data_IF_046621144984
#
_entry.id   IF_046621144984
#
_cell.length_a   1.000
_cell.length_b   1.000
_cell.length_c   1.000
_cell.angle_alpha   90.00
_cell.angle_beta   90.00
_cell.angle_gamma   90.00
#
_symmetry.space_group_name_H-M   'P 1'
#
loop_
_entity.id
_entity.type
_entity.pdbx_description
1 polymer ?
#
# COMPACT_ATOMS: atom_id res chain seq x y z
N UNK A 1 -0.18 27.01 -19.84
CA UNK A 1 -1.47 26.82 -19.80
C UNK A 1 -1.50 25.72 -18.38
N UNK A 2 -1.79 25.76 -17.31
CA UNK A 2 -2.11 24.83 -15.85
C UNK A 2 -2.66 23.80 -16.65
N UNK A 3 -2.34 22.61 -16.98
CA UNK A 3 -3.46 21.35 -17.31
C UNK A 3 -3.56 20.73 -15.89
N UNK A 4 -3.51 21.62 -14.75
CA UNK A 4 -4.24 20.63 -13.31
C UNK A 4 -5.36 19.71 -13.30
N UNK A 5 -4.91 18.27 -13.24
CA UNK A 5 -5.78 16.97 -13.52
C UNK A 5 -7.05 18.06 -12.63
N UNK A 6 -8.50 17.88 -13.41
CA UNK A 6 -9.76 18.58 -12.95
C UNK A 6 -10.07 17.21 -11.66
N UNK A 7 -9.44 16.37 -11.41
CA UNK A 7 -9.35 15.37 -10.42
C UNK A 7 -8.59 15.77 -8.99
N UNK A 8 -7.43 16.44 -9.13
CA UNK A 8 -6.62 17.14 -8.18
C UNK A 8 -7.36 18.02 -7.25
N UNK A 9 -8.29 18.68 -8.26
CA UNK A 9 -8.66 19.66 -6.91
C UNK A 9 -10.21 19.29 -5.94
N UNK A 10 -10.58 18.00 -6.54
CA UNK A 10 -11.57 17.37 -5.83
C UNK A 10 -11.10 16.32 -4.98
N UNK A 11 -9.98 15.59 -5.08
CA UNK A 11 -8.82 15.11 -3.92
C UNK A 11 -9.08 15.93 -2.68
N UNK A 12 -8.62 17.22 -2.85
CA UNK A 12 -7.84 18.34 -1.91
C UNK A 12 -9.36 18.97 -0.92
N UNK A 13 -10.30 18.44 -1.93
CA UNK A 13 -11.46 18.90 -0.65
C UNK A 13 -12.50 17.67 -0.98
N UNK A 14 -11.75 16.67 -0.97
CA UNK A 14 -12.94 15.19 -0.65
C UNK A 14 -13.08 15.19 1.04
N UNK A 15 -14.59 15.36 1.33
CA UNK A 15 -14.72 14.92 2.83
C UNK A 15 -14.37 13.91 3.17
N UNK A 16 -13.85 13.72 4.30
CA UNK A 16 -13.64 12.43 5.26
C UNK A 16 -13.88 12.82 6.56
N UNK A 17 -14.27 11.73 7.85
CA UNK A 17 -14.20 12.27 8.86
C UNK A 17 -14.90 10.76 9.71
N UNK A 18 -14.66 11.11 10.88
CA UNK A 18 -14.98 9.68 11.88
C UNK A 18 -16.13 9.00 11.44
N UNK A 19 -17.35 9.39 11.08
CA UNK A 19 -17.85 8.62 9.84
C UNK A 19 -18.40 8.16 8.74
N UNK A 20 -17.65 8.01 8.71
CA UNK A 20 -16.63 7.34 6.99
C UNK A 20 -16.02 6.34 7.65
N UNK A 21 -16.72 5.35 6.87
CA UNK A 21 -16.66 3.61 7.19
C UNK A 21 -15.18 3.74 6.53
N UNK A 22 -15.16 2.27 7.16
CA UNK A 22 -13.29 1.55 6.06
C UNK A 22 -13.27 1.54 4.91
N UNK A 23 -14.18 1.26 4.20
CA UNK A 23 -14.22 1.11 2.91
C UNK A 23 -14.00 1.99 2.57
N UNK A 24 -14.60 3.61 2.51
CA UNK A 24 -14.37 4.85 1.83
C UNK A 24 -13.32 5.10 2.23
N UNK A 25 -12.86 4.96 3.36
CA UNK A 25 -11.81 5.64 3.47
C UNK A 25 -10.39 4.61 2.75
N UNK A 26 -10.63 3.23 2.82
CA UNK A 26 -9.45 2.47 1.97
C UNK A 26 -9.88 3.55 0.64
N UNK A 27 -10.82 3.06 0.00
CA UNK A 27 -11.28 4.05 -1.35
C UNK A 27 -10.33 5.45 -1.76
N UNK A 28 -10.49 6.23 -0.66
CA UNK A 28 -9.86 7.51 -0.96
C UNK A 28 -8.29 7.51 -0.51
N UNK A 29 -7.75 6.39 0.19
CA UNK A 29 -6.52 6.13 0.48
C UNK A 29 -5.69 5.69 -1.11
N UNK A 30 -6.35 4.83 -2.00
CA UNK A 30 -5.95 4.26 -3.11
C UNK A 30 -6.00 5.67 -3.97
N UNK A 31 -7.29 6.63 -3.93
CA UNK A 31 -7.31 8.11 -4.59
C UNK A 31 -6.17 8.72 -4.37
N UNK A 32 -5.62 8.77 -2.97
CA UNK A 32 -4.61 9.47 -2.99
C UNK A 32 -3.06 9.36 -3.32
N UNK A 33 -2.54 7.75 -3.03
CA UNK A 33 -1.75 7.35 -3.83
C UNK A 33 -1.48 7.46 -5.33
N UNK A 34 -2.98 7.12 -5.81
CA UNK A 34 -3.03 7.48 -7.16
C UNK A 34 -2.54 8.39 -7.97
N UNK A 35 -3.09 9.44 -7.27
CA UNK A 35 -2.88 11.23 -7.65
C UNK A 35 -1.18 11.27 -6.91
N UNK A 36 -0.78 10.97 -5.99
CA UNK A 36 0.77 11.31 -5.59
C UNK A 36 1.37 10.65 -6.62
N UNK A 37 1.63 9.63 -7.42
CA UNK A 37 2.45 8.70 -8.04
C UNK A 37 2.08 9.71 -9.25
N UNK A 38 1.51 9.97 -9.96
CA UNK A 38 1.01 11.00 -10.88
C UNK A 38 1.18 12.66 -10.95
N UNK A 39 1.53 13.78 -9.84
CA UNK A 39 2.19 14.71 -9.11
C UNK A 39 2.96 14.99 -9.35
N UNK A 40 3.50 16.20 -9.98
CA UNK A 40 5.27 16.60 -10.34
C UNK A 40 5.01 18.28 -9.61
N UNK A 41 4.56 18.32 -9.03
CA UNK A 41 4.01 19.71 -8.44
C UNK A 41 4.57 19.27 -6.26
N UNK A 42 5.81 19.90 -6.17
CA UNK A 42 5.98 19.48 -4.75
C UNK A 42 5.11 20.03 -3.55
N UNK A 43 4.44 21.42 -3.89
CA UNK A 43 3.49 21.49 -2.93
C UNK A 43 2.13 20.74 -3.07
N UNK A 44 1.90 20.61 -4.28
CA UNK A 44 0.26 19.40 -4.40
C UNK A 44 0.76 18.25 -3.79
N UNK A 45 2.00 18.02 -4.10
CA UNK A 45 2.55 16.40 -3.54
C UNK A 45 2.51 16.39 -1.85
N UNK A 46 2.60 17.67 -1.20
CA UNK A 46 2.71 17.76 0.24
C UNK A 46 1.00 17.58 0.73
N UNK A 47 0.34 18.56 -0.05
CA UNK A 47 -1.07 18.56 0.17
C UNK A 47 -1.47 16.86 -0.11
N UNK A 48 -1.29 16.30 -1.02
CA UNK A 48 -1.61 14.97 -1.31
C UNK A 48 -1.50 14.10 0.13
N UNK A 49 -0.13 14.22 0.18
CA UNK A 49 0.51 13.07 1.45
C UNK A 49 -0.55 13.87 3.17
N UNK A 50 -0.34 14.69 2.95
CA UNK A 50 -1.35 15.78 4.08
C UNK A 50 -2.76 14.98 4.71
N UNK A 51 -3.61 14.96 3.18
CA UNK A 51 -4.74 14.32 3.10
C UNK A 51 -4.50 12.92 3.46
N UNK A 52 -3.62 11.72 2.52
CA UNK A 52 -3.84 10.52 2.76
C UNK A 52 -3.16 10.26 4.13
N UNK A 53 -2.12 11.56 5.15
CA UNK A 53 -1.84 10.96 6.47
C UNK A 53 -3.17 11.19 7.19
N UNK A 54 -4.08 11.87 6.99
CA UNK A 54 -5.01 12.18 8.19
C UNK A 54 -6.01 10.99 7.85
N UNK A 55 -6.43 10.60 6.16
CA UNK A 55 -7.39 9.52 6.00
C UNK A 55 -7.01 8.05 6.80
N UNK A 56 -5.58 7.93 6.70
CA UNK A 56 -5.35 6.66 7.18
C UNK A 56 -5.22 6.53 9.01
N UNK A 57 -4.64 8.09 9.50
CA UNK A 57 -4.99 7.99 11.18
C UNK A 57 -6.65 7.77 11.55
N UNK A 58 -7.85 7.78 10.36
CA UNK A 58 -9.04 7.27 11.01
C UNK A 58 -8.69 6.29 10.42
N UNK A 59 -8.50 5.59 9.59
CA UNK A 59 -8.58 3.98 8.98
C UNK A 59 -8.04 3.48 10.20
N UNK A 60 -6.78 3.25 10.69
CA UNK A 60 -5.90 2.68 11.75
C UNK A 60 -6.71 2.18 12.97
N UNK A 61 -7.30 3.14 13.51
CA UNK A 61 -8.40 2.68 14.79
C UNK A 61 -9.62 1.56 14.47
N UNK A 62 -10.35 1.51 12.97
CA UNK A 62 -11.11 1.16 12.44
C UNK A 62 -10.46 -0.71 12.29
N UNK A 63 -8.97 -0.69 12.31
CA UNK A 63 -8.77 -1.96 12.02
C UNK A 63 -8.81 -3.28 13.02
N UNK A 64 -9.24 -2.51 14.60
CA UNK A 64 -9.42 -3.62 15.25
C UNK A 64 -10.94 -3.26 15.95
N UNK A 65 -12.07 -2.68 15.06
CA UNK A 65 -13.03 -2.56 15.66
C UNK A 65 -13.98 -3.63 14.78
N UNK A 66 -15.38 -3.97 15.62
CA UNK A 66 -16.50 -4.82 14.07
C UNK A 66 -16.93 -3.91 13.22
N UNK A 67 -17.05 -4.75 12.56
CA UNK A 67 -17.63 -3.78 11.02
C UNK A 67 -18.82 -3.55 11.11
N UNK A 68 -18.58 -2.44 10.48
CA UNK A 68 -20.41 -1.87 10.77
C UNK A 68 -21.41 -2.62 10.17
N UNK A 69 -22.78 -2.95 10.62
CA UNK A 69 -23.73 -3.90 10.39
C UNK A 69 -24.25 -2.93 8.89
N UNK A 70 -24.12 -2.31 8.36
CA UNK A 70 -24.61 -1.27 7.58
C UNK A 70 -23.56 -2.16 5.74
N UNK A 71 -22.24 -2.40 6.41
CA UNK A 71 -21.50 -3.08 5.37
C UNK A 71 -21.31 -4.30 5.03
N UNK A 72 -21.78 -5.34 6.26
CA UNK A 72 -22.34 -6.71 5.96
C UNK A 72 -22.45 -7.40 4.46
N UNK A 73 -23.50 -6.47 3.92
CA UNK A 73 -24.56 -7.12 2.76
C UNK A 73 -22.97 -7.06 1.58
N UNK A 74 -22.58 -6.03 1.60
CA UNK A 74 -21.90 -5.67 0.72
C UNK A 74 -20.42 -6.27 0.85
N UNK A 75 -20.02 -6.79 2.04
CA UNK A 75 -18.87 -7.45 2.60
C UNK A 75 -19.03 -9.46 2.16
N UNK A 76 -20.24 -9.46 1.75
CA UNK A 76 -20.93 -10.73 1.85
C UNK A 76 -20.69 -11.51 0.60
N UNK A 77 -20.34 -12.77 0.67
CA UNK A 77 -20.77 -13.35 -0.78
C UNK A 77 -21.13 -14.40 -0.79
N UNK A 78 -21.31 -15.23 -1.55
CA UNK A 78 -22.50 -16.23 -2.27
C UNK A 78 -21.81 -17.55 -1.80
N UNK A 79 -20.68 -17.31 -2.77
CA UNK A 79 -19.44 -18.36 -3.15
C UNK A 79 -18.38 -18.20 -2.80
N UNK A 80 -17.31 -18.94 -1.95
CA UNK A 80 -16.26 -19.25 -1.91
C UNK A 80 -14.88 -18.58 -2.70
N UNK A 81 -14.47 -17.17 -2.36
CA UNK A 81 -13.65 -16.23 -3.29
C UNK A 81 -12.57 -17.54 -3.80
N UNK A 82 -12.54 -17.00 -5.02
CA UNK A 82 -10.64 -17.90 -6.06
C UNK A 82 -9.75 -17.22 -5.57
N UNK A 83 -10.13 -15.83 -5.36
CA UNK A 83 -8.80 -14.73 -5.32
C UNK A 83 -8.89 -14.10 -3.76
N UNK A 84 -8.21 -14.01 -2.99
CA UNK A 84 -7.65 -12.82 -2.27
C UNK A 84 -6.98 -11.63 -2.72
N UNK A 85 -6.88 -10.99 -1.69
CA UNK A 85 -5.41 -9.68 -2.67
C UNK A 85 -4.24 -10.46 -1.95
N UNK A 86 -3.37 -9.97 -2.62
CA UNK A 86 -1.73 -10.53 -2.55
C UNK A 86 -0.73 -9.62 -3.00
N UNK A 87 -0.14 -9.13 -1.97
CA UNK A 87 1.17 -8.56 -2.01
C UNK A 87 2.53 -8.83 -2.45
N UNK A 88 2.59 -8.73 -4.11
CA UNK A 88 3.56 -9.53 -4.32
C UNK A 88 4.25 -8.81 -5.63
N UNK A 89 4.89 -8.15 -5.18
CA UNK A 89 5.53 -6.96 -6.03
C UNK A 89 7.04 -7.82 -6.89
N UNK A 90 7.33 -7.66 -8.08
CA UNK A 90 8.17 -8.07 -8.95
C UNK A 90 9.86 -8.01 -8.08
N UNK A 91 10.58 -8.89 -8.02
CA UNK A 91 11.39 -9.08 -7.48
C UNK A 91 12.51 -7.77 -7.70
N UNK A 92 12.93 -7.44 -8.74
CA UNK A 92 13.27 -6.15 -8.84
C UNK A 92 13.11 -4.88 -8.09
N UNK A 93 11.30 -4.69 -8.29
CA UNK A 93 10.64 -3.84 -7.06
C UNK A 93 11.04 -3.77 -6.05
N UNK A 94 10.99 -5.19 -5.43
CA UNK A 94 11.07 -5.45 -4.35
C UNK A 94 12.89 -5.17 -3.32
N UNK A 95 13.46 -5.26 -4.45
CA UNK A 95 14.67 -4.90 -4.16
C UNK A 95 14.99 -3.52 -3.87
N UNK A 96 13.81 -2.77 -4.85
CA UNK A 96 14.17 -1.23 -4.96
C UNK A 96 13.48 -0.76 -3.66
N UNK A 97 12.53 -1.33 -2.91
CA UNK A 97 12.15 -1.34 -1.71
C UNK A 97 13.26 -1.40 -0.40
N UNK A 98 13.34 -2.10 -0.76
CA UNK A 98 14.37 -3.07 0.39
C UNK A 98 15.34 -1.68 0.64
N UNK A 99 15.91 -1.76 -0.73
CA UNK A 99 17.29 -0.28 -1.13
C UNK A 99 16.74 1.20 -0.28
N UNK A 100 15.76 1.52 -0.79
CA UNK A 100 14.85 2.92 -0.03
C UNK A 100 14.92 2.37 1.48
N UNK A 101 14.30 2.00 2.37
CA UNK A 101 14.24 1.24 3.26
C UNK A 101 15.49 1.79 4.26
N UNK A 102 16.20 0.59 3.52
CA UNK A 102 17.90 0.44 4.20
C UNK A 102 18.35 2.15 4.66
N UNK A 103 18.68 2.53 3.26
CA UNK A 103 18.84 4.74 3.36
C UNK A 103 18.24 5.32 3.98
N UNK A 104 16.85 5.16 4.07
CA UNK A 104 16.00 6.24 5.10
C UNK A 104 16.75 5.36 6.47
N UNK A 105 16.84 4.37 7.00
CA UNK A 105 17.49 3.88 7.93
C UNK A 105 19.01 4.32 8.70
N UNK A 106 19.84 4.33 7.37
CA UNK A 106 21.21 4.94 7.58
C UNK A 106 21.36 6.66 7.66
N UNK A 107 20.09 7.65 7.18
CA UNK A 107 20.04 8.69 7.28
C UNK A 107 20.07 9.39 8.41
N UNK A 108 19.76 8.24 9.72
CA UNK A 108 19.34 8.95 10.86
C UNK A 108 18.13 9.87 11.28
N UNK A 109 17.19 10.17 10.34
CA UNK A 109 16.78 11.19 10.24
C UNK A 109 15.24 11.31 10.69
N UNK A 110 14.78 9.77 10.69
CA UNK A 110 13.23 9.38 11.35
C UNK A 110 14.06 9.31 12.83
N UNK A 111 12.16 9.42 13.67
CA UNK A 111 12.08 9.06 15.05
C UNK A 111 11.89 7.45 15.31
N UNK A 112 12.10 7.55 16.52
CA UNK A 112 12.84 6.14 17.14
C UNK A 112 11.27 5.25 16.57
N UNK A 113 9.90 5.28 17.13
CA UNK A 113 9.08 4.96 16.10
C UNK A 113 8.74 4.71 14.97
N UNK A 114 9.39 5.54 13.96
CA UNK A 114 9.21 5.61 13.20
C UNK A 114 10.90 4.42 12.51
N UNK A 115 11.59 4.72 13.05
CA UNK A 115 12.56 3.98 12.79
C UNK A 115 12.26 2.39 13.12
N UNK A 116 11.85 2.25 14.14
CA UNK A 116 11.35 0.95 14.13
C UNK A 116 10.20 0.17 13.16
N UNK A 117 9.62 1.13 12.83
CA UNK A 117 8.22 0.30 12.34
C UNK A 117 8.86 0.52 10.77
N UNK A 118 9.79 1.40 10.20
CA UNK A 118 10.65 0.86 8.82
C UNK A 118 11.45 -0.08 9.18
N UNK A 119 11.99 -0.55 9.93
CA UNK A 119 13.12 -1.95 10.63
C UNK A 119 11.86 -2.67 10.32
N UNK A 120 10.68 -3.23 10.64
CA UNK A 120 10.10 -3.92 10.78
C UNK A 120 9.44 -4.02 9.28
N UNK A 121 8.84 -3.56 8.64
CA UNK A 121 9.15 -3.27 7.18
C UNK A 121 10.26 -3.92 6.41
N UNK A 122 10.99 -3.21 6.65
CA UNK A 122 12.15 -3.70 6.07
C UNK A 122 12.38 -5.76 6.13
N UNK A 123 12.49 -6.11 7.34
CA UNK A 123 12.62 -7.09 7.68
C UNK A 123 11.58 -8.06 6.79
N UNK A 124 10.29 -7.35 7.01
CA UNK A 124 9.25 -8.00 6.27
C UNK A 124 9.57 -8.42 5.03
N UNK A 125 10.06 -7.35 3.68
CA UNK A 125 10.09 -7.34 2.47
C UNK A 125 11.63 -8.11 2.40
N UNK A 126 12.46 -7.81 3.05
CA UNK A 126 13.68 -8.83 2.91
C UNK A 126 13.25 -10.44 2.86
N UNK A 127 12.69 -10.72 3.88
CA UNK A 127 12.27 -12.12 3.51
C UNK A 127 11.20 -12.61 3.20
N UNK A 128 10.41 -11.90 1.86
CA UNK A 128 9.47 -11.86 0.95
C UNK A 128 10.88 -12.05 -0.41
N UNK A 129 11.32 -10.84 -0.18
CA UNK A 129 12.79 -10.96 -1.60
C UNK A 129 13.33 -12.12 -1.61
N UNK A 130 14.17 -12.57 -0.10
CA UNK A 130 14.49 -13.66 -0.39
C UNK A 130 14.04 -14.95 -0.41
N UNK A 131 13.06 -15.34 -0.43
CA UNK A 131 12.10 -16.17 -0.29
C UNK A 131 11.86 -16.54 -2.33
N UNK A 132 11.38 -15.48 -2.69
CA UNK A 132 11.21 -15.01 -4.09
C UNK A 132 12.21 -15.67 -4.65
N UNK A 133 13.90 -15.11 -4.23
CA UNK A 133 14.76 -15.28 -5.32
C UNK A 133 15.53 -16.84 -4.60
N UNK A 134 14.99 -17.50 -3.86
CA UNK A 134 15.49 -18.74 -3.33
C UNK A 134 14.43 -19.92 -4.25
N UNK A 135 13.02 -19.78 -4.67
CA UNK A 135 12.12 -20.82 -4.97
C UNK A 135 12.17 -21.36 -5.85
N UNK A 136 11.70 -22.80 -6.06
CA UNK A 136 12.55 -23.56 -7.13
C UNK A 136 11.84 -22.99 -8.38
N UNK A 137 12.27 -22.48 -9.59
CA UNK A 137 12.32 -22.08 -11.13
C UNK A 137 12.25 -23.54 -11.67
N UNK A 138 12.43 -24.40 -11.78
CA UNK A 138 12.77 -25.49 -12.62
C UNK A 138 12.00 -27.00 -12.36
N UNK A 139 11.11 -27.56 -12.91
CA UNK A 139 10.42 -28.75 -12.38
C UNK A 139 11.34 -30.04 -13.45
N UNK A 140 11.98 -31.39 -12.56
CA UNK A 140 12.69 -31.90 -13.38
C UNK A 140 11.79 -33.15 -13.71
N UNK A 141 11.47 -32.89 -14.95
CA UNK A 141 11.17 -34.32 -15.80
C UNK A 141 11.42 -35.44 -16.68
N UNK A 142 11.45 -36.86 -17.27
CA UNK A 142 11.59 -37.17 -17.76
C UNK A 142 12.08 -36.81 -18.99
N UNK A 143 11.73 -35.99 -19.51
CA UNK A 143 11.59 -35.37 -20.95
C UNK A 143 12.92 -33.97 -20.77
N UNK A 144 13.37 -33.82 -19.31
CA UNK A 144 14.31 -32.87 -19.20
C UNK A 144 13.90 -31.56 -18.18
N UNK A 145 14.23 -30.72 -17.92
CA UNK A 145 13.77 -29.81 -16.97
C UNK A 145 13.09 -28.86 -17.66
N UNK A 146 11.74 -28.40 -16.93
CA UNK A 146 10.84 -27.31 -17.54
C UNK A 146 10.90 -26.35 -16.42
N UNK A 147 10.66 -24.78 -17.02
CA UNK A 147 10.16 -23.91 -16.43
C UNK A 147 8.97 -23.95 -15.60
N UNK A 148 9.42 -23.31 -14.39
CA UNK A 148 8.14 -23.08 -13.18
C UNK A 148 7.48 -22.12 -13.66
#
# INVERSE_FOLDING_TARGET
MDTTPLFSHSLFTLPFNHATDFTELADNCERFTEALVECHNPVEKLAICARLSACLALLQPTLTEPVPAHLKDSLTVDTLPTRFPLFAPEADQTGRYCQLLTQLLMSKTLSAEMERVAGDLLQDLVIFFADTLKAPRWLKTEEGLVDL
#
